data_IF_248783323719
#
_entry.id   IF_248783323719
#
_cell.length_a   1.000
_cell.length_b   1.000
_cell.length_c   1.000
_cell.angle_alpha   90.00
_cell.angle_beta   90.00
_cell.angle_gamma   90.00
#
_symmetry.space_group_name_H-M   'P 1'
#
loop_
_entity.id
_entity.type
_entity.pdbx_description
1 polymer ?
#
# COMPACT_ATOMS: atom_id res chain seq x y z
N UNK A 1 0.51 9.64 -17.98
CA UNK A 1 -0.26 8.58 -17.36
C UNK A 1 -1.86 7.85 -17.96
N UNK A 2 -2.04 7.10 -17.75
CA UNK A 2 -3.76 6.90 -17.55
C UNK A 2 -4.05 7.39 -16.50
N UNK A 3 -5.49 8.16 -16.50
CA UNK A 3 -6.65 8.74 -15.11
C UNK A 3 -7.58 7.50 -15.02
N UNK A 4 -8.00 7.56 -14.36
CA UNK A 4 -9.43 6.88 -13.47
C UNK A 4 -9.66 5.66 -14.22
N UNK A 5 -8.27 5.03 -13.93
CA UNK A 5 -8.31 3.18 -14.64
C UNK A 5 -8.81 2.71 -13.23
N UNK A 6 -8.87 3.31 -11.73
CA UNK A 6 -9.33 2.76 -10.75
C UNK A 6 -10.35 3.58 -10.10
N UNK A 7 -11.58 3.38 -9.59
CA UNK A 7 -12.54 3.97 -8.85
C UNK A 7 -12.30 4.39 -7.49
N UNK A 8 -11.87 3.28 -7.32
CA UNK A 8 -10.81 3.68 -5.45
C UNK A 8 -9.84 2.82 -5.16
N UNK A 9 -8.74 3.54 -4.11
CA UNK A 9 -7.69 2.91 -4.18
C UNK A 9 -7.35 3.04 -2.67
N UNK A 10 -6.80 2.09 -2.20
CA UNK A 10 -7.00 2.06 -0.83
C UNK A 10 -5.07 1.88 -0.87
N UNK A 11 -4.53 2.98 0.55
CA UNK A 11 -3.42 2.72 1.06
C UNK A 11 -3.26 1.98 2.24
N UNK A 12 -2.78 0.96 2.59
CA UNK A 12 -2.46 0.12 3.97
C UNK A 12 -1.22 0.42 3.93
N UNK A 13 -0.73 0.74 5.10
CA UNK A 13 0.43 0.69 5.94
C UNK A 13 0.43 0.23 7.23
N UNK A 14 1.36 -0.25 8.04
CA UNK A 14 1.22 -0.70 9.16
C UNK A 14 2.06 0.80 10.10
N UNK A 15 2.25 1.39 9.85
CA UNK A 15 3.21 2.86 10.35
C UNK A 15 1.57 3.86 10.37
N UNK A 16 1.43 4.05 11.79
CA UNK A 16 0.13 4.81 12.03
C UNK A 16 0.67 6.44 11.68
N UNK A 17 -0.96 6.73 10.28
CA UNK A 17 -0.98 7.74 10.07
C UNK A 17 0.36 8.19 8.69
N UNK A 18 0.39 7.30 8.39
CA UNK A 18 1.15 7.57 6.86
C UNK A 18 0.58 7.26 5.79
N UNK A 19 -0.32 5.61 5.98
CA UNK A 19 -0.96 5.97 5.02
C UNK A 19 -1.82 6.81 4.23
N UNK A 20 -2.32 7.38 5.72
CA UNK A 20 -4.09 8.19 5.71
C UNK A 20 -3.36 9.77 5.54
N UNK A 21 -2.06 10.52 5.53
CA UNK A 21 -1.17 11.62 5.12
C UNK A 21 -0.77 11.20 3.82
N UNK A 22 -0.48 10.33 3.23
CA UNK A 22 -0.37 10.32 1.89
C UNK A 22 -1.34 10.07 1.13
N UNK A 23 -2.70 9.93 1.70
CA UNK A 23 -4.04 9.78 0.64
C UNK A 23 -4.50 11.44 1.03
N UNK A 24 -4.61 11.76 2.11
CA UNK A 24 -4.56 13.25 1.91
C UNK A 24 -4.07 14.41 0.87
N UNK A 25 -2.84 13.92 0.66
CA UNK A 25 -1.75 14.77 0.04
C UNK A 25 -2.11 14.81 -1.49
N UNK A 26 -2.32 13.18 -2.09
CA UNK A 26 -2.43 12.76 -3.12
C UNK A 26 -4.09 13.48 -3.61
N UNK A 27 -5.19 13.42 -2.77
CA UNK A 27 -6.41 13.83 -2.53
C UNK A 27 -6.57 15.06 -2.93
N UNK A 28 -5.87 16.11 -2.47
CA UNK A 28 -5.44 17.70 -2.09
C UNK A 28 -5.50 18.11 -3.73
N UNK A 29 -4.90 17.30 -4.70
CA UNK A 29 -3.80 17.73 -5.88
C UNK A 29 -5.32 17.27 -6.99
N UNK A 30 -6.47 16.11 -6.82
CA UNK A 30 -7.51 15.75 -7.36
C UNK A 30 -7.74 16.65 -8.47
N UNK A 31 -8.57 17.87 -7.91
CA UNK A 31 -8.78 18.88 -8.77
C UNK A 31 -7.57 19.21 -9.94
N UNK A 32 -6.80 19.61 -9.52
CA UNK A 32 -5.65 19.90 -10.29
C UNK A 32 -5.13 19.20 -11.18
N UNK A 33 -5.21 17.85 -10.91
CA UNK A 33 -4.73 16.27 -11.60
C UNK A 33 -5.77 15.98 -12.45
N UNK A 34 -7.32 16.61 -12.26
CA UNK A 34 -8.41 16.05 -12.79
C UNK A 34 -8.68 14.45 -12.75
N UNK A 35 -8.40 13.94 -11.98
CA UNK A 35 -9.10 12.62 -11.13
C UNK A 35 -10.57 12.53 -10.65
N UNK A 36 -10.82 11.38 -10.63
CA UNK A 36 -11.61 11.15 -9.68
C UNK A 36 -12.13 9.92 -8.85
N UNK A 37 -10.78 9.37 -8.89
CA UNK A 37 -10.47 8.23 -7.81
C UNK A 37 -10.62 8.96 -6.46
N UNK A 38 -11.01 8.08 -5.48
CA UNK A 38 -11.01 8.12 -4.54
C UNK A 38 -9.65 7.50 -3.30
N UNK A 39 -9.29 8.45 -3.30
CA UNK A 39 -8.14 7.57 -2.34
C UNK A 39 -8.30 7.55 -0.57
N UNK A 40 -8.19 6.36 -0.40
CA UNK A 40 -8.04 6.60 1.28
C UNK A 40 -7.02 5.67 1.80
N UNK A 41 -6.30 6.20 3.01
CA UNK A 41 -5.15 6.02 3.65
C UNK A 41 -5.81 5.49 4.80
N UNK A 42 -5.26 4.16 5.69
CA UNK A 42 -5.31 2.90 6.98
C UNK A 42 -4.54 2.14 7.07
N UNK A 43 -4.23 2.31 8.70
CA UNK A 43 -3.48 2.02 9.37
C UNK A 43 -3.44 0.76 9.88
N UNK A 44 -3.18 -0.24 9.55
CA UNK A 44 -3.83 -1.87 9.69
C UNK A 44 -4.89 -2.69 10.24
N UNK A 45 -5.68 -1.73 8.93
CA UNK A 45 -7.14 -1.81 8.75
C UNK A 45 -7.45 -2.69 7.41
N UNK A 46 -7.28 -4.13 7.25
CA UNK A 46 -7.03 -5.02 5.74
C UNK A 46 -8.97 -5.25 5.69
N UNK A 47 -9.62 -4.98 6.58
CA UNK A 47 -11.22 -4.73 6.03
C UNK A 47 -11.36 -3.82 4.85
N UNK A 48 -10.76 -2.91 5.09
CA UNK A 48 -11.01 -1.44 4.12
C UNK A 48 -10.42 -2.01 2.33
N UNK A 49 -9.72 -3.06 2.80
CA UNK A 49 -8.77 -3.58 1.19
C UNK A 49 -9.89 -4.94 0.41
N UNK A 50 -11.17 -5.08 1.07
CA UNK A 50 -12.17 -5.77 0.79
C UNK A 50 -12.71 -6.24 -0.51
N UNK A 51 -13.04 -6.67 -1.03
CA UNK A 51 -13.55 -6.79 -2.64
C UNK A 51 -12.58 -5.56 -4.00
N UNK A 52 -11.21 -5.45 -3.46
CA UNK A 52 -9.89 -5.22 -4.49
C UNK A 52 -9.88 -6.20 -5.72
N UNK A 53 -9.67 -5.59 -6.75
CA UNK A 53 -9.90 -6.59 -7.79
C UNK A 53 -8.43 -6.40 -8.13
N UNK A 54 -7.86 -5.44 -7.90
CA UNK A 54 -5.87 -6.12 -7.84
C UNK A 54 -5.49 -5.45 -6.28
N UNK A 55 -4.45 -6.43 -5.61
CA UNK A 55 -3.53 -5.82 -4.56
C UNK A 55 -2.12 -5.96 -4.95
N UNK A 56 -1.43 -4.41 -4.50
CA UNK A 56 -0.25 -4.36 -5.10
C UNK A 56 0.36 -4.47 -3.76
N UNK A 57 1.46 -5.41 -3.54
CA UNK A 57 2.25 -5.63 -2.19
C UNK A 57 3.30 -4.97 -2.57
N UNK A 58 3.68 -3.76 -2.05
CA UNK A 58 5.23 -2.69 -1.73
C UNK A 58 6.05 -3.31 -0.40
N UNK A 59 5.38 -3.74 0.35
CA UNK A 59 6.28 -3.92 1.59
C UNK A 59 7.55 -4.81 1.77
N UNK A 60 7.89 -4.01 2.73
CA UNK A 60 9.25 -4.89 2.72
C UNK A 60 10.47 -3.97 3.36
N UNK A 61 11.80 -4.42 3.70
CA UNK A 61 12.16 -3.73 4.23
C UNK A 61 13.64 -3.50 3.29
N UNK A 62 13.97 -1.35 3.36
CA UNK A 62 15.21 -2.14 2.30
C UNK A 62 16.20 -2.43 2.58
N UNK A 63 17.51 -2.55 1.90
CA UNK A 63 18.22 -3.52 2.48
C UNK A 63 19.31 -2.52 3.75
N UNK A 64 19.52 -3.21 4.43
CA UNK A 64 20.91 -2.33 5.36
C UNK A 64 21.83 -2.42 4.91
N UNK A 65 22.75 -1.68 5.64
CA UNK A 65 24.41 -1.71 5.15
C UNK A 65 24.86 -3.02 6.23
N UNK A 66 25.56 -4.24 5.56
CA UNK A 66 25.92 -5.19 6.49
C UNK A 66 24.91 -6.19 6.37
N UNK A 67 24.14 -6.54 5.58
CA UNK A 67 22.62 -7.14 5.45
C UNK A 67 23.27 -7.76 4.61
N UNK A 68 23.19 -8.86 3.90
CA UNK A 68 23.65 -10.40 3.07
C UNK A 68 22.17 -10.46 2.23
N UNK A 69 22.13 -10.35 0.80
CA UNK A 69 21.24 -10.33 -0.04
C UNK A 69 19.91 -11.76 0.15
N UNK A 70 20.74 -12.75 0.66
CA UNK A 70 19.74 -14.02 1.36
C UNK A 70 19.22 -13.16 2.92
N UNK A 71 19.19 -12.76 3.71
CA UNK A 71 18.77 -12.50 4.87
C UNK A 71 17.79 -10.93 4.34
N UNK A 72 18.31 -10.62 3.09
CA UNK A 72 17.25 -9.17 3.07
C UNK A 72 16.01 -10.21 2.08
N UNK A 73 16.16 -11.35 1.47
CA UNK A 73 15.07 -12.14 0.37
C UNK A 73 14.28 -12.88 1.62
N UNK A 74 15.07 -13.58 2.55
CA UNK A 74 14.21 -14.58 3.55
C UNK A 74 13.40 -13.39 4.55
N UNK A 75 13.80 -12.06 4.88
CA UNK A 75 12.92 -10.96 5.76
C UNK A 75 11.67 -10.81 5.16
N UNK A 76 12.09 -9.97 3.66
CA UNK A 76 11.03 -9.76 2.73
C UNK A 76 10.38 -11.16 2.23
N UNK A 77 10.24 -12.18 2.15
CA UNK A 77 9.96 -12.98 1.77
C UNK A 77 8.34 -13.43 2.99
N UNK A 78 8.84 -13.21 4.41
CA UNK A 78 8.24 -13.65 5.30
C UNK A 78 6.80 -12.27 6.23
N UNK A 79 7.54 -11.12 5.39
CA UNK A 79 6.40 -9.59 5.15
C UNK A 79 5.40 -10.09 4.20
N UNK A 80 6.10 -10.62 3.12
CA UNK A 80 5.24 -10.84 1.70
C UNK A 80 3.68 -11.92 1.91
N UNK A 81 4.69 -13.10 2.47
CA UNK A 81 3.80 -14.03 3.27
C UNK A 81 2.96 -13.59 4.39
N UNK A 82 2.78 -12.94 5.09
CA UNK A 82 1.83 -12.04 5.78
C UNK A 82 0.97 -11.10 5.59
N UNK A 83 1.66 -10.28 4.54
CA UNK A 83 0.35 -9.25 4.01
C UNK A 83 -0.36 -9.91 3.13
N UNK A 84 0.10 -10.73 2.18
CA UNK A 84 -0.61 -11.72 1.81
C UNK A 84 -1.59 -12.68 1.97
N UNK A 85 -1.67 -13.34 3.31
CA UNK A 85 -2.31 -14.46 4.12
C UNK A 85 -3.69 -12.93 4.42
N UNK A 86 -3.41 -11.71 5.06
CA UNK A 86 -4.17 -10.93 5.70
C UNK A 86 -5.33 -10.73 4.50
N UNK A 87 -4.99 -10.16 3.41
CA UNK A 87 -5.75 -10.21 1.91
C UNK A 87 -6.29 -10.83 1.53
N UNK A 88 -6.39 -12.23 2.15
CA UNK A 88 -7.15 -13.35 1.50
C UNK A 88 -8.14 -13.22 2.81
N UNK A 89 -8.01 -13.60 3.64
CA UNK A 89 -8.92 -13.75 4.93
C UNK A 89 -9.75 -13.02 5.18
#
# INVERSE_FOLDING_TARGET
>A
AIKNFASEVVLLDIKEGYAEGKAMDLMQTASLNGFDTKITGVTNDYSKTANSDICVITSGIPRKPGMTREELIGINAGIVRSVSSSLIE
#
